data_IF_221261430485
#
_entry.id   IF_221261430485
#
_cell.length_a   1.000
_cell.length_b   1.000
_cell.length_c   1.000
_cell.angle_alpha   90.00
_cell.angle_beta   90.00
_cell.angle_gamma   90.00
#
_symmetry.space_group_name_H-M   'P 1'
#
loop_
_entity.id
_entity.type
_entity.pdbx_description
1 polymer ?
#
# COMPACT_ATOMS: atom_id res chain seq x y z
N UNK A 1 11.19 -16.58 -0.40
CA UNK A 1 10.19 -15.51 0.40
C UNK A 1 9.59 -14.90 -0.88
N UNK A 2 8.27 -15.21 -0.89
CA UNK A 2 7.08 -13.93 -1.56
C UNK A 2 7.34 -13.07 -1.24
N UNK A 3 6.82 -11.85 -2.00
CA UNK A 3 6.59 -10.13 -1.73
C UNK A 3 5.70 -10.21 -2.23
N UNK A 4 4.78 -9.14 -1.44
CA UNK A 4 3.26 -8.74 -1.78
C UNK A 4 3.28 -6.97 -1.54
N UNK A 5 2.79 -6.74 -2.45
CA UNK A 5 2.51 -5.10 -2.32
C UNK A 5 1.15 -4.41 -2.06
N UNK A 6 0.66 -4.15 -1.47
CA UNK A 6 -0.20 -3.65 -0.23
C UNK A 6 -0.42 -2.02 -0.58
N UNK A 7 -0.77 -1.65 -0.98
CA UNK A 7 -1.38 0.25 -0.84
C UNK A 7 -2.32 0.17 -0.26
N UNK A 8 -2.69 1.21 0.73
CA UNK A 8 -3.52 1.49 1.74
C UNK A 8 -3.96 3.00 2.52
N UNK A 9 -4.72 3.67 3.23
CA UNK A 9 -4.69 4.78 3.80
C UNK A 9 -3.39 4.85 5.20
N UNK A 10 -2.63 5.20 5.10
CA UNK A 10 -1.99 5.39 6.87
C UNK A 10 -3.07 5.48 7.51
N UNK A 11 -4.27 5.93 7.77
CA UNK A 11 -4.79 5.77 8.90
C UNK A 11 -5.63 4.75 9.04
N UNK A 12 -5.76 3.83 7.98
CA UNK A 12 -6.11 2.13 8.58
C UNK A 12 -5.11 1.43 9.10
N UNK A 13 -4.68 1.71 10.36
CA UNK A 13 -3.93 1.05 10.73
C UNK A 13 -4.04 -0.52 11.21
N UNK A 14 -5.48 -0.98 11.56
CA UNK A 14 -5.41 -1.90 11.70
C UNK A 14 -5.46 -2.87 10.62
N UNK A 15 -6.12 -2.18 9.54
CA UNK A 15 -5.50 -3.31 8.44
C UNK A 15 -3.89 -3.70 8.07
N UNK A 16 -3.29 -2.68 8.22
CA UNK A 16 -1.72 -2.96 8.32
C UNK A 16 -1.29 -4.35 9.61
N UNK A 17 -2.15 -4.02 10.44
CA UNK A 17 -2.08 -5.09 11.62
C UNK A 17 -2.57 -6.77 11.53
N UNK A 18 -3.94 -6.07 10.68
CA UNK A 18 -4.53 -7.78 10.25
C UNK A 18 -3.41 -8.13 8.97
N UNK A 19 -2.83 -7.48 8.02
CA UNK A 19 -1.41 -8.13 6.59
C UNK A 19 -0.59 -8.69 6.99
N UNK A 20 -0.03 -7.83 9.08
CA UNK A 20 0.80 -8.75 9.26
C UNK A 20 0.85 -9.90 9.70
N UNK A 21 -0.33 -9.81 10.63
CA UNK A 21 -0.95 -11.04 11.38
C UNK A 21 -1.26 -12.36 10.28
N UNK A 22 -1.95 -12.23 9.48
CA UNK A 22 -2.13 -13.28 8.38
C UNK A 22 -1.17 -14.19 8.14
N UNK A 23 0.01 -12.95 8.00
CA UNK A 23 1.48 -13.76 7.41
C UNK A 23 2.45 -13.81 8.51
N UNK A 24 2.04 -13.88 9.65
CA UNK A 24 3.08 -14.06 10.85
C UNK A 24 3.40 -15.66 10.75
N UNK A 25 4.26 -16.24 10.58
CA UNK A 25 4.84 -17.29 10.54
C UNK A 25 4.77 -17.99 8.79
N UNK A 26 4.26 -17.15 7.69
CA UNK A 26 4.60 -17.76 6.21
C UNK A 26 5.67 -17.28 5.91
N UNK A 27 6.54 -17.58 4.66
CA UNK A 27 7.77 -17.22 3.73
C UNK A 27 6.95 -15.77 2.76
N UNK A 28 6.18 -15.02 3.37
CA UNK A 28 5.12 -13.98 2.55
C UNK A 28 5.97 -12.15 3.05
N UNK A 29 6.36 -11.54 3.00
CA UNK A 29 6.72 -10.41 2.90
C UNK A 29 6.04 -9.19 2.00
N UNK A 30 5.12 -8.76 3.23
CA UNK A 30 4.51 -7.44 2.77
C UNK A 30 5.13 -6.43 2.85
N UNK A 31 4.90 -5.76 1.69
CA UNK A 31 5.59 -4.28 1.61
C UNK A 31 4.32 -3.31 1.47
N UNK A 32 4.26 -2.82 2.66
CA UNK A 32 2.96 -1.64 2.78
C UNK A 32 3.45 -0.44 2.18
N UNK A 33 2.45 0.48 1.70
CA UNK A 33 3.17 1.79 0.72
C UNK A 33 1.62 2.40 1.00
N UNK A 34 1.62 3.65 1.56
CA UNK A 34 0.57 4.37 2.03
C UNK A 34 0.57 5.71 0.71
N UNK A 35 -0.65 5.81 0.13
CA UNK A 35 -0.80 6.25 -0.50
C UNK A 35 -0.59 7.56 -0.43
N UNK A 36 -1.07 8.54 0.88
CA UNK A 36 -0.62 9.65 1.26
C UNK A 36 0.56 9.91 1.12
N UNK A 37 1.51 9.45 0.87
CA UNK A 37 3.24 9.64 1.09
C UNK A 37 3.52 9.87 -0.57
N UNK A 38 2.38 9.51 -1.54
CA UNK A 38 2.63 9.89 -3.26
C UNK A 38 2.46 11.33 -3.28
N UNK A 39 1.80 12.08 -3.01
CA UNK A 39 1.62 13.75 -3.34
C UNK A 39 2.66 14.29 -2.46
N UNK A 40 2.85 13.98 -1.32
CA UNK A 40 4.08 14.61 -0.45
C UNK A 40 5.50 14.35 -0.97
N UNK A 41 5.43 13.60 -1.75
CA UNK A 41 7.01 13.74 -2.85
C UNK A 41 7.77 12.25 -2.02
N UNK A 42 6.99 12.01 -0.67
CA UNK A 42 7.77 11.16 0.23
C UNK A 42 8.15 9.56 -0.18
N UNK A 43 7.47 9.29 -1.38
CA UNK A 43 7.67 7.87 -2.47
C UNK A 43 7.55 8.74 -3.93
N UNK A 44 8.51 8.07 -4.41
CA UNK A 44 8.75 7.67 -5.85
C UNK A 44 8.26 6.92 -6.60
N UNK A 45 7.46 7.36 -8.06
CA UNK A 45 7.07 6.36 -9.39
C UNK A 45 7.37 5.15 -9.17
N UNK A 46 9.14 5.55 -9.02
CA UNK A 46 10.73 4.43 -9.57
C UNK A 46 10.57 3.32 -8.57
N UNK A 47 10.60 3.94 -7.20
CA UNK A 47 10.50 3.24 -6.02
C UNK A 47 9.16 2.05 -5.93
N UNK A 48 7.41 2.33 -6.42
CA UNK A 48 6.72 1.98 -6.49
C UNK A 48 6.79 0.98 -7.16
N UNK A 49 7.28 0.93 -8.50
CA UNK A 49 7.25 0.39 -9.59
C UNK A 49 8.10 -0.72 -9.27
N UNK A 50 9.10 -0.39 -8.83
CA UNK A 50 10.08 -1.22 -8.33
C UNK A 50 9.79 -2.54 -7.55
N UNK A 51 8.78 -1.94 -6.02
CA UNK A 51 7.55 -2.62 -4.89
C UNK A 51 7.14 -3.99 -5.94
N UNK A 52 6.38 -2.93 -7.02
CA UNK A 52 5.09 -3.72 -7.65
C UNK A 52 5.79 -5.09 -8.47
N UNK A 53 7.10 -4.85 -9.36
CA UNK A 53 7.79 -5.84 -10.07
C UNK A 53 8.62 -6.67 -9.14
N UNK A 54 8.63 -6.45 -7.71
CA UNK A 54 9.23 -7.11 -7.11
C UNK A 54 8.12 -8.41 -6.63
N UNK A 55 7.13 -8.16 -6.24
CA UNK A 55 5.98 -8.64 -6.17
C UNK A 55 4.86 -9.50 -6.55
N UNK A 56 4.69 -10.80 -6.26
CA UNK A 56 4.15 -11.91 -6.67
C UNK A 56 2.58 -11.54 -6.45
N UNK A 57 1.97 -10.70 -6.01
CA UNK A 57 0.74 -10.40 -6.11
C UNK A 57 0.58 -8.63 -5.40
N UNK A 58 -0.73 -7.75 -5.74
CA UNK A 58 -0.62 -6.89 -5.19
C UNK A 58 -2.50 -6.66 -4.80
N UNK A 59 -2.40 -5.61 -4.01
CA UNK A 59 -3.75 -5.62 -2.88
C UNK A 59 -3.11 -4.00 -3.15
N UNK A 60 -4.57 -3.28 -3.81
CA UNK A 60 -5.25 -1.99 -3.60
C UNK A 60 -6.32 -2.30 -2.64
N UNK A 61 -6.20 -0.99 -1.87
CA UNK A 61 -7.35 -1.35 -0.69
C UNK A 61 -7.78 -0.16 -0.75
N UNK A 62 -9.34 0.18 -1.07
CA UNK A 62 -10.38 1.09 -0.66
C UNK A 62 -10.84 1.08 0.20
N UNK A 63 -10.82 1.69 1.16
CA UNK A 63 -11.82 2.39 2.42
C UNK A 63 -12.51 3.54 2.37
N UNK A 64 -12.98 4.09 3.66
CA UNK A 64 -13.55 5.17 3.78
C UNK A 64 -12.96 5.98 3.78
N UNK A 65 -11.63 5.78 4.53
CA UNK A 65 -10.18 6.50 4.38
C UNK A 65 -9.35 6.95 3.07
N UNK A 66 -9.94 6.07 1.94
CA UNK A 66 -9.63 6.68 0.87
C UNK A 66 -10.08 7.79 0.14
N UNK A 67 -12.08 7.55 0.42
CA UNK A 67 -13.04 8.46 -0.25
C UNK A 67 -12.73 10.26 0.16
N UNK A 68 -11.78 10.33 1.46
CA UNK A 68 -11.82 11.59 2.14
C UNK A 68 -10.78 12.53 1.15
N UNK A 69 -10.10 11.54 0.28
CA UNK A 69 -9.35 12.71 -0.21
C UNK A 69 -10.15 13.46 -1.52
N UNK A 70 -9.72 14.77 -1.52
CA UNK A 70 -10.28 15.03 -3.00
C UNK A 70 -9.92 14.39 -3.99
N UNK A 71 -10.93 14.21 -5.15
CA UNK A 71 -10.52 14.35 -6.39
C UNK A 71 -10.31 15.04 -6.72
N UNK A 72 -8.85 15.76 -6.77
CA UNK A 72 -9.00 17.32 -7.66
C UNK A 72 -9.86 16.65 -9.08
N UNK A 73 -10.24 17.70 -9.17
CA UNK A 73 -11.17 17.40 -11.06
C UNK A 73 -9.67 17.93 -11.50
N UNK A 74 -9.00 16.76 -12.65
CA UNK A 74 -8.29 17.53 -13.22
C UNK A 74 -9.12 18.33 -14.30
N UNK A 75 -8.92 19.62 -14.10
CA UNK A 75 -9.42 20.43 -15.58
C UNK A 75 -8.60 20.75 -16.06
#
# INVERSE_FOLDING_TARGET
MAQIFISHSGKDKNLRDFFSNIFAGTKVKAIFEEFEKIPTGRVTSEKIIRDIEGSKAMFVILSQSVQMYPTREIG
#
